data_IF_470596294027
#
_entry.id   IF_470596294027
#
_cell.length_a   1.000
_cell.length_b   1.000
_cell.length_c   1.000
_cell.angle_alpha   90.00
_cell.angle_beta   90.00
_cell.angle_gamma   90.00
#
_symmetry.space_group_name_H-M   'P 1'
#
loop_
_entity.id
_entity.type
_entity.pdbx_description
1 polymer ?
#
# COMPACT_ATOMS: atom_id res chain seq x y z
N UNK A 1 -1.32 -39.35 -6.17
CA UNK A 1 -1.56 -38.19 -5.24
C UNK A 1 -0.26 -37.46 -5.28
N UNK A 2 0.19 -37.96 -3.73
CA UNK A 2 1.98 -37.65 -3.17
C UNK A 2 2.78 -37.98 -4.69
N UNK A 3 3.04 -38.90 -5.22
CA UNK A 3 4.32 -39.11 -5.80
C UNK A 3 4.09 -38.46 -7.30
N UNK A 4 2.37 -37.92 -7.79
CA UNK A 4 2.44 -36.84 -9.06
C UNK A 4 2.57 -35.59 -8.85
N UNK A 5 2.24 -35.13 -7.14
CA UNK A 5 2.62 -33.76 -6.68
C UNK A 5 4.72 -33.66 -6.50
N UNK A 6 4.67 -34.87 -6.30
CA UNK A 6 6.54 -34.38 -6.42
C UNK A 6 7.11 -34.70 -7.64
N UNK A 7 6.49 -35.29 -8.64
CA UNK A 7 6.98 -35.42 -9.97
C UNK A 7 6.49 -33.89 -10.65
N UNK A 8 5.47 -33.37 -10.26
CA UNK A 8 5.12 -32.46 -11.08
C UNK A 8 5.44 -30.87 -9.80
N UNK A 9 5.79 -30.46 -9.12
CA UNK A 9 6.20 -29.78 -7.78
C UNK A 9 7.77 -29.25 -8.18
N UNK A 10 8.53 -30.69 -7.95
CA UNK A 10 10.22 -31.03 -7.93
C UNK A 10 10.78 -31.74 -9.02
N UNK A 11 10.28 -32.16 -9.87
CA UNK A 11 10.47 -32.89 -10.83
C UNK A 11 11.20 -34.72 -10.22
N UNK A 12 11.01 -34.95 -9.13
CA UNK A 12 11.64 -35.85 -8.88
C UNK A 12 10.75 -37.18 -8.95
N UNK A 13 11.46 -37.97 -9.59
CA UNK A 13 10.64 -39.43 -9.03
C UNK A 13 10.83 -40.20 -8.03
N UNK A 14 9.27 -41.18 -7.47
CA UNK A 14 9.37 -41.25 -6.46
C UNK A 14 10.46 -42.97 -5.83
N UNK A 15 10.84 -43.07 -6.85
CA UNK A 15 12.11 -44.51 -7.01
C UNK A 15 13.66 -43.60 -6.82
N UNK A 16 14.03 -42.19 -6.97
CA UNK A 16 15.04 -41.71 -7.16
C UNK A 16 15.31 -41.12 -5.92
N UNK A 17 14.52 -40.97 -4.55
CA UNK A 17 14.87 -40.50 -3.33
C UNK A 17 14.88 -41.48 -2.27
N UNK A 18 15.51 -41.30 -1.04
CA UNK A 18 15.69 -42.00 0.26
C UNK A 18 14.82 -41.92 0.89
N UNK A 19 14.12 -43.01 1.37
CA UNK A 19 13.29 -43.18 2.72
C UNK A 19 13.05 -41.82 3.70
N UNK A 20 14.19 -41.23 4.61
CA UNK A 20 14.47 -40.05 4.65
C UNK A 20 13.84 -38.39 4.19
N UNK A 21 14.12 -38.34 2.64
CA UNK A 21 13.73 -37.47 2.04
C UNK A 21 12.22 -37.05 1.55
N UNK A 22 11.90 -38.80 1.51
CA UNK A 22 10.75 -38.45 0.86
C UNK A 22 9.59 -38.12 2.10
N UNK A 23 9.71 -38.64 3.22
CA UNK A 23 9.04 -38.17 4.28
C UNK A 23 9.04 -36.55 4.89
N UNK A 24 10.28 -36.08 4.62
CA UNK A 24 10.52 -34.55 4.33
C UNK A 24 9.83 -33.67 3.55
N UNK A 25 9.29 -34.71 2.13
CA UNK A 25 8.67 -33.92 0.92
C UNK A 25 7.57 -34.34 1.34
N UNK A 26 6.95 -35.14 2.38
CA UNK A 26 5.24 -35.62 2.09
C UNK A 26 5.16 -34.74 3.62
N UNK A 27 5.73 -34.22 4.66
CA UNK A 27 5.59 -33.27 5.53
C UNK A 27 5.05 -32.24 4.59
N UNK A 28 5.93 -31.84 3.90
CA UNK A 28 5.19 -30.48 3.23
C UNK A 28 3.80 -30.61 2.23
N UNK A 29 3.64 -31.82 1.61
CA UNK A 29 2.64 -32.12 0.84
C UNK A 29 1.45 -32.08 1.56
N UNK A 30 1.53 -33.04 2.69
CA UNK A 30 0.17 -32.51 3.85
C UNK A 30 0.03 -31.15 4.38
N UNK A 31 0.83 -30.46 4.54
CA UNK A 31 0.61 -28.94 4.67
C UNK A 31 -0.11 -28.50 3.90
N UNK A 32 0.33 -28.43 2.08
CA UNK A 32 -0.48 -27.68 1.23
C UNK A 32 -1.68 -28.68 0.44
N UNK A 33 -1.80 -29.82 1.08
CA UNK A 33 -3.15 -30.89 0.99
C UNK A 33 -3.92 -30.19 1.76
N UNK A 34 -3.58 -29.34 2.92
CA UNK A 34 -4.66 -29.42 4.08
C UNK A 34 -4.95 -28.32 4.32
N UNK A 35 -4.02 -27.01 3.22
CA UNK A 35 -4.21 -25.61 3.09
C UNK A 35 -4.76 -25.47 1.77
N UNK A 36 -5.22 -26.22 1.05
CA UNK A 36 -5.82 -26.28 -0.05
C UNK A 36 -4.96 -25.32 -1.35
N UNK A 37 -3.37 -25.33 -0.75
CA UNK A 37 -2.22 -24.67 -1.70
C UNK A 37 -1.43 -25.46 -3.13
N UNK A 38 -2.06 -26.44 -3.15
CA UNK A 38 -1.52 -27.70 -4.20
C UNK A 38 -1.59 -26.65 -5.39
N UNK A 39 0.03 -26.82 -6.45
CA UNK A 39 -0.50 -26.51 -7.73
C UNK A 39 -1.61 -27.08 -8.25
N UNK A 40 -2.64 -26.40 -8.82
CA UNK A 40 -3.52 -27.02 -9.73
C UNK A 40 -4.06 -26.51 -10.81
N UNK A 41 -4.22 -27.08 -12.09
CA UNK A 41 -4.47 -26.50 -13.31
C UNK A 41 -5.36 -25.60 -13.69
N UNK A 42 -6.66 -25.82 -12.78
CA UNK A 42 -6.99 -24.72 -13.04
C UNK A 42 -7.46 -23.15 -12.45
N UNK A 43 -6.54 -23.30 -11.33
CA UNK A 43 -6.11 -21.86 -10.82
C UNK A 43 -5.15 -21.24 -11.07
N UNK A 44 -5.46 -19.88 -12.08
CA UNK A 44 -4.37 -18.99 -12.48
C UNK A 44 -3.26 -18.86 -11.15
N UNK A 45 -1.98 -18.93 -11.54
CA UNK A 45 -0.60 -18.46 -11.02
C UNK A 45 -0.92 -17.14 -10.63
N UNK A 46 -1.66 -16.44 -9.94
CA UNK A 46 -1.68 -14.82 -9.78
C UNK A 46 0.35 -13.93 -9.77
N UNK A 47 0.67 -14.49 -9.24
CA UNK A 47 2.47 -14.46 -8.86
C UNK A 47 2.68 -14.38 -10.06
N UNK A 48 2.62 -15.57 -11.13
CA UNK A 48 3.07 -15.76 -12.23
C UNK A 48 2.97 -14.72 -13.19
N UNK A 49 1.68 -14.12 -13.07
CA UNK A 49 0.78 -13.56 -14.02
C UNK A 49 1.89 -12.13 -13.68
N UNK A 50 1.70 -11.60 -12.68
CA UNK A 50 2.48 -10.45 -11.63
C UNK A 50 3.73 -10.28 -12.61
N UNK A 51 4.43 -11.09 -12.17
CA UNK A 51 5.96 -11.14 -12.36
C UNK A 51 6.00 -11.23 -14.10
N UNK A 52 5.30 -11.56 -14.90
CA UNK A 52 5.08 -11.52 -16.36
C UNK A 52 4.21 -10.07 -16.83
N UNK A 53 3.55 -9.20 -16.20
CA UNK A 53 3.21 -8.22 -16.06
C UNK A 53 4.11 -6.98 -16.06
N UNK A 54 5.05 -7.59 -14.58
CA UNK A 54 6.56 -6.63 -14.45
C UNK A 54 7.49 -6.66 -15.24
N UNK A 55 7.43 -7.77 -15.76
CA UNK A 55 8.72 -7.93 -17.07
C UNK A 55 8.24 -7.15 -18.50
N UNK A 56 7.18 -7.45 -18.46
CA UNK A 56 6.19 -6.44 -19.88
C UNK A 56 6.81 -4.95 -19.85
N UNK A 57 6.03 -4.71 -18.38
CA UNK A 57 6.19 -3.02 -18.36
C UNK A 57 7.63 -2.39 -18.24
N UNK A 58 8.29 -3.13 -17.23
CA UNK A 58 9.89 -2.84 -17.35
C UNK A 58 10.56 -2.73 -18.68
N UNK A 59 10.26 -3.83 -19.75
CA UNK A 59 10.57 -4.04 -20.94
C UNK A 59 9.76 -2.97 -21.65
N UNK A 60 8.75 -2.40 -21.62
CA UNK A 60 8.10 -1.84 -22.19
C UNK A 60 8.22 -0.60 -21.71
N UNK A 61 9.13 -0.05 -20.85
CA UNK A 61 8.82 1.58 -20.41
C UNK A 61 9.55 2.25 -21.11
N UNK A 62 9.90 2.09 -22.42
CA UNK A 62 9.80 3.18 -23.66
C UNK A 62 8.57 3.85 -24.79
N UNK A 63 7.84 3.08 -24.56
CA UNK A 63 6.74 3.01 -25.89
C UNK A 63 5.19 3.48 -25.42
N UNK A 64 4.83 2.85 -24.03
CA UNK A 64 3.59 3.18 -24.38
C UNK A 64 3.09 3.31 -22.92
N UNK A 65 2.96 5.34 -23.17
CA UNK A 65 2.58 6.22 -21.76
C UNK A 65 0.95 6.37 -21.98
N UNK A 66 0.58 5.03 -21.94
CA UNK A 66 -1.26 5.20 -21.59
C UNK A 66 -1.45 2.83 -21.16
N UNK A 67 -0.76 2.52 -20.75
CA UNK A 67 -2.21 1.51 -20.10
C UNK A 67 -2.37 1.53 -18.61
N UNK A 68 -3.39 1.68 -18.00
CA UNK A 68 -4.43 2.08 -17.13
C UNK A 68 -3.38 1.11 -16.07
N UNK A 69 -3.27 2.06 -14.48
CA UNK A 69 -2.52 1.66 -13.17
C UNK A 69 -3.86 1.22 -12.89
N UNK A 70 -4.49 -0.34 -12.77
CA UNK A 70 -5.00 -1.17 -12.06
C UNK A 70 -4.10 -1.70 -11.09
N UNK A 71 -3.59 -0.94 -9.46
CA UNK A 71 -3.35 -1.78 -8.35
C UNK A 71 -2.44 -0.84 -7.55
N UNK A 72 -1.54 0.07 -8.20
CA UNK A 72 -0.53 0.80 -7.35
C UNK A 72 -1.23 1.82 -6.93
N UNK A 73 -2.32 1.99 -5.52
CA UNK A 73 -2.66 3.18 -5.18
C UNK A 73 -1.61 3.89 -4.48
N UNK A 74 -0.94 4.87 -5.47
CA UNK A 74 -0.07 5.66 -4.92
C UNK A 74 -0.66 6.50 -4.24
N UNK A 75 -1.30 6.16 -2.62
CA UNK A 75 -1.90 7.48 -2.00
C UNK A 75 -1.12 8.34 -1.74
N UNK A 76 0.23 8.81 -2.27
CA UNK A 76 0.78 9.79 -1.83
C UNK A 76 0.63 10.47 -2.85
N UNK A 77 0.53 9.81 -4.34
CA UNK A 77 0.35 10.74 -5.74
C UNK A 77 -0.97 11.25 -5.39
N UNK A 78 -2.07 10.72 -5.44
CA UNK A 78 -3.44 10.77 -5.33
C UNK A 78 -3.80 11.79 -4.43
N UNK A 79 -2.76 11.90 -3.51
CA UNK A 79 -3.30 12.94 -2.41
C UNK A 79 -2.48 14.09 -3.01
N UNK A 80 -1.88 14.15 -3.23
CA UNK A 80 -0.82 15.15 -4.30
C UNK A 80 -1.39 16.10 -5.36
N UNK A 81 -1.89 15.25 -6.21
CA UNK A 81 -3.34 15.48 -7.12
C UNK A 81 -4.27 16.28 -6.82
N UNK A 82 -4.92 15.36 -5.92
CA UNK A 82 -6.68 16.01 -5.13
C UNK A 82 -6.32 17.47 -4.31
N UNK A 83 -5.29 17.50 -3.82
CA UNK A 83 -4.63 19.11 -3.37
C UNK A 83 -4.44 19.84 -4.76
N UNK A 84 -3.74 19.76 -5.07
CA UNK A 84 -3.87 20.46 -6.42
C UNK A 84 -5.14 20.84 -7.46
N UNK A 85 -5.81 19.73 -7.23
CA UNK A 85 -7.33 20.19 -8.13
C UNK A 85 -8.24 20.92 -6.84
N UNK A 86 -7.85 20.88 -6.03
CA UNK A 86 -8.48 21.46 -4.76
C UNK A 86 -8.45 22.79 -4.67
N UNK A 87 -6.82 22.98 -5.10
CA UNK A 87 -6.25 24.42 -5.08
C UNK A 87 -6.71 25.13 -6.57
N UNK A 88 -6.75 24.30 -7.47
CA UNK A 88 -7.23 25.17 -9.10
C UNK A 88 -8.63 24.98 -8.89
N UNK A 89 -9.78 24.29 -8.21
CA UNK A 89 -11.18 24.47 -8.26
C UNK A 89 -11.77 25.26 -7.09
N UNK A 90 -11.20 26.21 -6.50
CA UNK A 90 -11.21 27.28 -5.37
C UNK A 90 -11.86 28.72 -6.74
N UNK A 91 -12.57 29.33 -6.64
CA UNK A 91 -13.46 30.17 -8.05
C UNK A 91 -12.72 31.03 -7.19
N UNK A 92 -12.17 32.06 -7.84
CA UNK A 92 -11.25 33.27 -7.74
C UNK A 92 -12.26 33.97 -7.03
N UNK A 93 -13.49 34.30 -6.88
CA UNK A 93 -14.77 35.01 -6.35
C UNK A 93 -15.48 34.47 -4.63
N UNK A 94 -14.50 32.84 -4.07
CA UNK A 94 -14.59 32.61 -2.77
C UNK A 94 -13.46 33.22 -2.36
N UNK A 95 -12.68 34.01 -2.54
CA UNK A 95 -11.48 35.07 -1.99
C UNK A 95 -11.97 35.80 -1.62
N UNK A 96 -13.57 36.34 -2.38
CA UNK A 96 -13.77 37.60 -2.13
C UNK A 96 -15.09 38.01 -0.98
N UNK A 97 -15.50 36.72 -0.45
CA UNK A 97 -15.97 36.71 0.60
C UNK A 97 -15.97 36.42 2.11
N UNK A 98 -14.57 36.78 2.02
CA UNK A 98 -14.03 35.68 3.71
C UNK A 98 -13.74 37.30 4.11
N UNK A 99 -13.77 37.37 5.83
CA UNK A 99 -13.38 38.71 6.41
C UNK A 99 -12.10 39.27 5.56
N UNK A 100 -11.73 40.36 5.70
CA UNK A 100 -10.63 41.33 5.07
C UNK A 100 -9.17 40.79 5.90
N UNK A 101 -9.16 39.53 5.91
CA UNK A 101 -8.09 39.39 7.27
C UNK A 101 -6.33 39.75 6.63
N UNK A 102 -5.85 41.08 7.75
CA UNK A 102 -4.86 41.24 7.19
C UNK A 102 -3.60 40.51 7.30
N UNK A 103 -2.22 40.65 6.64
CA UNK A 103 -1.13 39.28 6.48
C UNK A 103 -0.73 39.12 7.60
N UNK A 104 -0.94 39.78 8.69
CA UNK A 104 -0.15 39.43 9.76
C UNK A 104 -1.45 38.67 10.57
N UNK A 105 -2.31 38.88 10.77
CA UNK A 105 -3.51 38.42 11.43
C UNK A 105 -3.63 36.61 10.61
N UNK A 106 -3.29 36.45 9.45
CA UNK A 106 -3.02 35.24 8.61
C UNK A 106 -1.93 34.54 9.17
N UNK A 107 -0.74 35.26 9.35
CA UNK A 107 0.76 34.74 10.01
C UNK A 107 0.34 34.12 11.18
N UNK A 108 0.01 35.04 12.14
CA UNK A 108 -0.85 34.34 13.78
C UNK A 108 -1.42 33.61 13.47
N UNK A 109 -2.68 33.80 12.95
CA UNK A 109 -3.37 32.46 12.81
C UNK A 109 -2.83 31.00 12.47
N UNK A 110 -1.83 30.71 11.58
CA UNK A 110 -0.74 29.40 10.72
C UNK A 110 -0.21 29.45 11.95
N UNK A 111 0.36 30.20 12.93
CA UNK A 111 1.22 29.77 13.97
C UNK A 111 0.33 29.34 14.91
N UNK A 112 -0.67 29.93 15.40
CA UNK A 112 -1.48 29.10 16.27
C UNK A 112 -2.01 27.66 15.95
N UNK A 113 -2.35 27.49 14.68
CA UNK A 113 -2.55 26.08 13.73
C UNK A 113 -1.46 25.09 14.25
N UNK A 114 -0.05 25.94 13.74
CA UNK A 114 1.19 25.35 13.50
C UNK A 114 1.54 24.29 15.33
N UNK A 115 1.15 25.43 16.21
CA UNK A 115 1.41 25.02 17.09
C UNK A 115 -0.10 23.89 18.19
N UNK A 116 -1.06 23.59 17.66
CA UNK A 116 -2.33 23.04 18.08
C UNK A 116 -1.99 21.37 17.37
N UNK A 117 -1.36 21.60 16.25
CA UNK A 117 -0.99 20.79 15.12
C UNK A 117 0.17 19.61 16.07
N UNK A 118 1.23 20.42 16.78
CA UNK A 118 2.40 19.81 17.53
C UNK A 118 2.07 19.42 18.78
N UNK A 119 0.97 20.20 19.73
CA UNK A 119 0.17 19.75 20.77
C UNK A 119 -0.29 18.59 20.67
N UNK A 120 -1.18 18.35 19.77
CA UNK A 120 -1.74 16.95 19.18
C UNK A 120 -1.23 16.01 19.10
N UNK A 121 0.22 16.03 18.40
CA UNK A 121 0.79 14.98 17.92
C UNK A 121 1.65 14.62 19.30
N UNK A 122 1.94 15.52 20.20
CA UNK A 122 2.38 15.43 21.50
C UNK A 122 1.47 15.15 22.28
N UNK A 123 0.06 15.05 22.77
CA UNK A 123 -0.53 14.11 23.15
C UNK A 123 -0.70 12.93 23.07
N UNK A 124 -0.74 12.34 21.22
CA UNK A 124 -0.68 11.23 20.97
C UNK A 124 0.15 10.76 21.27
N UNK A 125 1.41 11.06 21.26
CA UNK A 125 2.96 10.24 22.01
C UNK A 125 2.72 10.05 24.02
N UNK A 126 1.38 10.86 24.11
CA UNK A 126 1.60 10.45 25.47
C UNK A 126 1.74 12.02 26.74
N UNK A 127 2.07 12.27 25.82
CA UNK A 127 2.55 13.88 26.70
C UNK A 127 1.05 14.79 27.03
N UNK A 128 1.11 15.10 28.11
CA UNK A 128 -0.23 15.92 28.37
C UNK A 128 -0.04 17.48 28.71
N UNK A 129 -0.42 18.24 27.52
CA UNK A 129 -0.67 19.67 27.44
C UNK A 129 -1.09 20.31 28.58
N UNK A 130 -0.14 21.30 29.18
CA UNK A 130 -0.41 22.63 30.12
C UNK A 130 -1.68 23.17 29.92
N UNK A 131 -2.43 22.96 31.07
CA UNK A 131 -3.68 23.79 30.24
C UNK A 131 -3.38 25.75 30.26
N UNK A 132 -2.25 25.88 30.43
CA UNK A 132 -1.85 27.69 29.70
C UNK A 132 -1.41 27.39 28.44
N UNK A 133 -1.80 26.48 27.33
CA UNK A 133 -1.48 26.41 26.36
C UNK A 133 -2.53 26.71 25.41
N UNK A 134 -3.73 27.99 25.89
CA UNK A 134 -4.71 28.13 25.49
C UNK A 134 -5.77 27.23 24.34
N UNK A 135 -5.24 25.59 24.46
CA UNK A 135 -5.85 24.69 23.90
C UNK A 135 -6.99 24.18 24.61
N UNK A 136 -8.42 24.79 24.44
CA UNK A 136 -9.41 23.91 24.97
C UNK A 136 -9.80 22.59 24.07
N UNK A 137 -9.73 21.31 24.87
CA UNK A 137 -10.55 20.44 24.39
C UNK A 137 -11.63 20.29 24.58
N UNK A 138 -12.54 20.32 24.34
CA UNK A 138 -13.99 19.60 25.18
C UNK A 138 -14.10 18.10 24.69
#
# INVERSE_FOLDING_TARGET
>A
EFGLWLYETKGIRDQEISTQESKRHFRVYMEDFNTVTLPHKKYYDLKKWEAKQELRQGGQATMDSRAEDYGSFNLFEAEKQAKRQQQQSRPANAALSGPLITRNQLIDLKRVEDERTEADRLRKMGYKPKESMGIRYE
#
